data_IF_850262147829
#
_entry.id   IF_850262147829
#
_cell.length_a   1.000
_cell.length_b   1.000
_cell.length_c   1.000
_cell.angle_alpha   90.00
_cell.angle_beta   90.00
_cell.angle_gamma   90.00
#
_symmetry.space_group_name_H-M   'P 1'
#
loop_
_entity.id
_entity.type
_entity.pdbx_description
1 polymer ?
#
# COMPACT_ATOMS: atom_id res chain seq x y z
N UNK A 1 -17.19 -0.13 -8.78
CA UNK A 1 -17.00 -0.56 -7.36
C UNK A 1 -17.73 1.35 -6.97
N UNK A 2 -18.16 1.44 -5.95
CA UNK A 2 -18.93 2.90 -5.03
C UNK A 2 -17.83 3.14 -3.90
N UNK A 3 -17.18 3.93 -4.14
CA UNK A 3 -15.81 4.60 -3.16
C UNK A 3 -16.09 4.92 -1.59
N UNK A 4 -17.78 5.35 -2.26
CA UNK A 4 -17.91 6.35 -0.69
C UNK A 4 -19.22 5.59 0.12
N UNK A 5 -19.21 5.21 0.46
CA UNK A 5 -19.82 4.41 1.16
C UNK A 5 -21.15 4.69 2.05
N UNK A 6 -22.12 4.53 2.49
CA UNK A 6 -23.13 5.40 3.18
C UNK A 6 -23.93 3.98 3.57
N UNK A 7 -24.62 4.71 4.58
CA UNK A 7 -25.38 3.59 5.56
C UNK A 7 -26.48 2.72 4.89
N UNK A 8 -27.36 3.44 3.95
CA UNK A 8 -28.64 3.27 2.87
C UNK A 8 -27.71 1.82 1.98
N UNK A 9 -26.37 2.63 1.42
CA UNK A 9 -25.93 1.01 0.38
C UNK A 9 -25.04 0.15 1.21
N UNK A 10 -24.95 0.48 2.42
CA UNK A 10 -24.49 -0.70 2.75
C UNK A 10 -25.94 -1.90 3.67
N UNK A 11 -27.04 -1.24 3.78
CA UNK A 11 -28.38 -1.81 3.97
C UNK A 11 -29.50 -2.77 2.83
N UNK A 12 -28.73 -1.72 1.03
CA UNK A 12 -29.02 -2.64 0.31
C UNK A 12 -28.21 -3.37 -0.10
N UNK A 13 -27.35 -3.83 0.62
CA UNK A 13 -26.41 -4.38 -0.51
C UNK A 13 -26.54 -5.71 -0.42
N UNK A 14 -26.97 -6.24 -1.76
CA UNK A 14 -27.37 -7.84 -1.65
C UNK A 14 -26.16 -9.00 -1.60
N UNK A 15 -26.16 -9.74 -0.72
CA UNK A 15 -25.30 -10.74 -0.18
C UNK A 15 -24.79 -10.64 0.55
N UNK A 16 -24.50 -8.89 1.25
CA UNK A 16 -23.95 -8.80 2.42
C UNK A 16 -22.37 -9.79 3.28
N UNK A 17 -23.10 -10.96 3.08
CA UNK A 17 -21.77 -11.55 3.29
C UNK A 17 -20.72 -12.16 2.79
N UNK A 18 -20.69 -11.56 1.83
CA UNK A 18 -19.32 -11.71 0.68
C UNK A 18 -18.90 -10.67 0.41
N UNK A 19 -18.83 -9.90 1.16
CA UNK A 19 -18.01 -8.43 0.71
C UNK A 19 -17.66 -8.45 2.37
N UNK A 20 -16.07 -7.52 2.66
CA UNK A 20 -15.73 -7.03 3.45
C UNK A 20 -15.52 -5.52 3.46
N UNK A 21 -16.07 -4.69 4.65
CA UNK A 21 -16.20 -3.27 4.47
C UNK A 21 -14.75 -3.12 5.08
N UNK A 22 -14.19 -2.07 4.99
CA UNK A 22 -12.77 -1.81 4.74
C UNK A 22 -12.76 0.11 5.10
N UNK A 23 -12.08 0.36 5.96
CA UNK A 23 -11.54 1.44 6.53
C UNK A 23 -11.23 2.42 5.54
N UNK A 24 -11.42 3.27 5.48
CA UNK A 24 -11.02 4.55 3.63
C UNK A 24 -9.52 4.60 4.68
N UNK A 25 -8.37 4.48 4.26
CA UNK A 25 -6.74 4.81 4.61
C UNK A 25 -6.77 6.47 3.81
N UNK A 26 -6.20 7.25 4.31
CA UNK A 26 -5.57 8.40 3.46
C UNK A 26 -4.04 8.30 3.84
N UNK A 27 -3.81 7.71 2.05
CA UNK A 27 -1.95 8.27 1.45
C UNK A 27 -1.52 9.17 1.73
N UNK A 28 -0.58 9.83 2.57
CA UNK A 28 0.50 11.29 2.29
C UNK A 28 0.62 11.21 1.15
N UNK A 29 0.59 12.61 0.78
CA UNK A 29 1.00 12.36 -1.22
C UNK A 29 3.00 12.74 -0.52
N UNK A 30 3.73 11.48 -0.43
CA UNK A 30 4.73 11.70 -0.06
C UNK A 30 5.99 12.15 -0.94
N UNK A 31 5.62 11.83 -2.67
CA UNK A 31 6.78 11.91 -3.92
C UNK A 31 6.10 13.05 -4.87
N UNK A 32 6.83 13.99 -4.41
CA UNK A 32 7.16 14.89 -5.31
C UNK A 32 7.32 14.81 -6.60
N UNK A 33 6.55 15.02 -7.48
CA UNK A 33 6.84 14.70 -8.91
C UNK A 33 6.96 16.03 -9.75
N UNK A 34 7.06 16.48 -11.37
CA UNK A 34 7.08 17.39 -11.65
C UNK A 34 5.49 17.93 -11.74
N UNK A 35 4.93 17.34 -11.97
CA UNK A 35 2.86 17.78 -12.37
C UNK A 35 2.48 17.40 -10.22
N UNK A 36 2.86 17.58 -9.93
CA UNK A 36 1.97 17.47 -8.47
C UNK A 36 2.94 16.08 -7.52
N UNK A 37 1.89 15.99 -6.21
CA UNK A 37 2.39 14.86 -5.67
C UNK A 37 1.96 13.41 -6.09
N UNK A 38 2.60 12.17 -5.68
CA UNK A 38 2.09 10.76 -6.13
C UNK A 38 1.87 10.17 -4.84
N UNK A 39 0.75 9.20 -4.52
CA UNK A 39 0.98 8.65 -3.27
C UNK A 39 1.66 7.59 -3.54
N UNK A 40 2.05 6.76 -2.55
CA UNK A 40 3.08 5.14 -2.59
C UNK A 40 2.38 4.49 -1.77
N UNK A 41 2.62 3.21 -1.61
CA UNK A 41 2.13 1.81 -1.61
C UNK A 41 2.99 0.92 -1.80
N UNK A 42 3.51 0.20 -0.60
CA UNK A 42 4.97 -0.40 -0.14
C UNK A 42 3.80 -2.17 0.06
N UNK A 43 3.95 -2.44 -1.01
CA UNK A 43 3.58 -4.17 -0.20
C UNK A 43 4.93 -4.97 -0.43
N UNK A 44 5.11 -5.71 0.78
CA UNK A 44 6.03 -6.71 1.28
C UNK A 44 5.75 -7.65 1.09
N UNK A 45 6.51 -9.07 0.55
CA UNK A 45 6.15 -10.33 0.60
C UNK A 45 7.69 -10.85 1.44
N UNK A 46 6.64 -11.23 2.22
CA UNK A 46 7.28 -12.16 3.03
C UNK A 46 7.02 -13.78 3.44
N UNK A 47 8.07 -14.75 3.18
CA UNK A 47 8.03 -15.74 3.22
C UNK A 47 8.22 -16.24 5.18
N UNK A 48 7.59 -17.30 5.32
CA UNK A 48 7.95 -17.51 7.22
C UNK A 48 9.07 -19.18 7.15
N UNK A 49 9.42 -18.83 7.77
CA UNK A 49 10.73 -20.09 8.28
C UNK A 49 10.68 -20.23 9.51
N UNK A 50 12.66 -19.49 10.12
CA UNK A 50 12.50 -19.37 11.97
C UNK A 50 11.81 -17.65 11.77
N UNK A 51 12.04 -16.90 11.04
CA UNK A 51 12.17 -15.71 10.93
C UNK A 51 11.20 -14.99 9.84
N UNK A 52 10.33 -13.90 9.83
CA UNK A 52 10.03 -13.28 8.27
C UNK A 52 10.91 -12.46 7.55
N UNK A 53 10.74 -13.12 6.33
CA UNK A 53 12.07 -13.16 5.67
C UNK A 53 11.66 -12.51 4.16
N UNK A 54 12.08 -11.34 3.98
CA UNK A 54 11.54 -10.44 2.64
C UNK A 54 12.18 -10.69 1.25
N UNK A 55 11.27 -11.30 0.78
CA UNK A 55 11.73 -11.79 -0.65
C UNK A 55 11.87 -10.56 -1.59
N UNK A 56 10.84 -10.11 -1.82
CA UNK A 56 9.88 -8.86 -2.72
C UNK A 56 9.53 -7.49 -1.84
N UNK A 57 9.72 -6.81 -3.17
CA UNK A 57 8.53 -5.64 -2.27
C UNK A 57 7.84 -5.13 -3.66
N UNK A 58 6.67 -4.63 -3.60
CA UNK A 58 6.50 -3.91 -4.65
C UNK A 58 5.95 -2.47 -4.43
N UNK A 59 6.20 -1.28 -4.51
CA UNK A 59 6.12 -0.16 -4.63
C UNK A 59 4.84 0.23 -6.26
N UNK A 60 3.95 1.02 -5.63
CA UNK A 60 2.68 1.10 -6.12
C UNK A 60 2.98 2.50 -5.87
N UNK A 61 2.76 3.30 -7.60
CA UNK A 61 2.95 4.68 -7.72
C UNK A 61 0.79 5.23 -7.90
N UNK A 62 0.13 6.40 -7.65
CA UNK A 62 -1.05 6.59 -7.62
C UNK A 62 -1.20 7.83 -7.83
N UNK A 63 -1.97 8.63 -8.33
CA UNK A 63 -2.39 9.64 -8.23
C UNK A 63 -3.95 10.20 -8.34
N UNK A 64 -4.58 8.82 -8.04
CA UNK A 64 -6.02 8.54 -7.65
C UNK A 64 -6.31 8.67 -6.14
N UNK A 65 -8.33 8.97 -5.92
CA UNK A 65 -8.75 8.62 -4.77
C UNK A 65 -7.92 7.30 -3.83
N UNK A 66 -7.99 6.35 -5.10
CA UNK A 66 -7.80 5.25 -4.57
C UNK A 66 -6.46 4.30 -5.44
N UNK A 67 -5.74 3.24 -4.88
CA UNK A 67 -5.01 2.53 -5.81
C UNK A 67 -5.69 1.73 -6.66
N UNK A 68 -5.33 2.23 -7.41
CA UNK A 68 -6.19 1.25 -8.66
C UNK A 68 -6.22 1.95 -10.27
N UNK A 69 -5.70 0.66 -10.72
CA UNK A 69 -5.68 1.13 -12.87
C UNK A 69 -6.34 1.92 -13.03
N UNK A 70 -7.70 2.17 -12.93
CA UNK A 70 -8.56 3.20 -13.73
C UNK A 70 -8.66 4.40 -13.29
N UNK A 71 -7.73 4.55 -12.46
CA UNK A 71 -7.55 6.16 -11.56
C UNK A 71 -6.38 6.65 -11.96
N UNK A 72 -5.35 5.87 -13.09
CA UNK A 72 -3.98 6.33 -13.30
C UNK A 72 -4.13 6.70 -14.83
N UNK A 73 -5.35 6.65 -15.54
CA UNK A 73 -5.19 6.78 -16.86
C UNK A 73 -5.25 8.47 -17.05
N UNK A 74 -4.09 8.76 -18.09
CA UNK A 74 -4.06 9.75 -18.10
C UNK A 74 -2.82 10.84 -17.45
N UNK A 75 -2.21 10.41 -16.67
CA UNK A 75 -1.40 10.79 -15.06
C UNK A 75 -0.36 10.13 -15.41
N UNK A 76 0.68 10.71 -14.95
CA UNK A 76 2.22 10.92 -15.20
C UNK A 76 2.90 10.29 -13.71
N UNK A 77 3.79 9.71 -13.43
CA UNK A 77 4.37 9.16 -12.21
C UNK A 77 3.45 8.51 -11.73
N UNK A 78 3.09 7.34 -12.08
CA UNK A 78 2.03 6.32 -11.95
C UNK A 78 2.19 5.02 -12.10
N UNK A 79 2.14 3.62 -11.44
CA UNK A 79 2.69 2.66 -11.58
C UNK A 79 3.49 1.68 -11.00
N UNK A 80 4.26 0.69 -11.01
CA UNK A 80 4.60 -0.19 -10.13
C UNK A 80 6.24 -0.35 -10.44
N UNK A 81 6.83 -0.37 -9.00
CA UNK A 81 8.39 -0.71 -9.39
C UNK A 81 9.11 -1.55 -8.11
N UNK A 82 10.46 -1.63 -8.23
CA UNK A 82 10.92 -1.93 -7.20
C UNK A 82 11.19 -0.82 -6.07
N UNK A 83 10.96 -1.16 -4.66
CA UNK A 83 11.99 -0.08 -4.19
C UNK A 83 13.16 -0.45 -3.24
N UNK A 84 13.79 -0.42 -3.52
CA UNK A 84 15.25 -0.06 -2.93
C UNK A 84 15.70 0.17 -1.36
N UNK A 85 16.15 -0.55 -0.76
CA UNK A 85 16.21 -0.30 1.07
C UNK A 85 17.60 -0.78 1.60
N UNK A 86 17.58 -0.20 2.51
CA UNK A 86 19.43 -1.05 2.95
C UNK A 86 18.73 -2.61 3.25
N UNK A 87 20.00 -3.21 3.23
CA UNK A 87 20.06 -4.60 3.60
C UNK A 87 19.42 -4.78 5.06
N UNK A 88 18.60 -5.54 5.49
CA UNK A 88 18.46 -5.83 7.02
C UNK A 88 19.08 -6.28 7.17
N UNK A 89 20.70 -5.59 8.02
CA UNK A 89 21.89 -5.63 8.62
C UNK A 89 21.23 -6.66 9.91
N UNK A 90 21.46 -7.77 10.73
CA UNK A 90 20.87 -8.28 11.94
C UNK A 90 21.21 -7.54 13.28
N UNK A 91 20.82 -6.10 13.23
CA UNK A 91 21.06 -5.36 14.36
C UNK A 91 19.91 -5.16 15.30
N UNK A 92 18.99 -5.84 14.62
CA UNK A 92 17.64 -5.97 15.78
C UNK A 92 17.28 -7.43 16.43
N UNK A 93 18.26 -7.99 16.70
CA UNK A 93 18.04 -9.12 17.50
C UNK A 93 19.72 -9.11 18.31
N UNK A 94 20.39 -8.64 18.31
CA UNK A 94 20.93 -8.26 19.39
C UNK A 94 21.68 -6.95 20.54
N UNK A 95 20.52 -6.85 21.40
CA UNK A 95 20.83 -6.22 22.32
C UNK A 95 21.18 -6.68 23.83
N UNK A 96 21.73 -7.24 23.51
CA UNK A 96 22.68 -8.11 24.59
C UNK A 96 24.44 -7.68 24.43
N UNK A 97 24.83 -6.84 24.70
CA UNK A 97 26.29 -6.26 25.12
C UNK A 97 26.28 -4.94 24.79
N UNK A 98 27.04 -4.11 25.92
CA UNK A 98 27.35 -3.27 26.49
C UNK A 98 28.31 -2.46 25.48
N UNK A 99 28.06 -1.26 24.61
CA UNK A 99 28.60 -0.13 24.64
C UNK A 99 28.55 0.97 24.62
#
# INVERSE_FOLDING_TARGET
ISVNVNAELLDNLPGRENYILQQKVEYTPVMKTPDGYAKAEVRMMLIWDKEPKQVNNLLRLSKGKMMGVDYNKNKTWVGSSLAYHRPMTNRAFNNGTSR
#
